data_IF_942975011610
#
_entry.id   IF_942975011610
#
_cell.length_a   1.000
_cell.length_b   1.000
_cell.length_c   1.000
_cell.angle_alpha   90.00
_cell.angle_beta   90.00
_cell.angle_gamma   90.00
#
_symmetry.space_group_name_H-M   'P 1'
#
loop_
_entity.id
_entity.type
_entity.pdbx_description
1 polymer ?
#
# COMPACT_ATOMS: atom_id res chain seq x y z
N UNK A 1 -6.69 -12.58 -11.81
CA UNK A 1 -6.72 -11.16 -12.13
C UNK A 1 -7.35 -10.53 -12.71
N UNK A 2 -8.13 -9.21 -11.82
CA UNK A 2 -9.15 -8.69 -12.86
C UNK A 2 -8.25 -7.98 -13.93
N UNK A 3 -8.35 -7.39 -15.18
CA UNK A 3 -7.32 -6.56 -15.52
C UNK A 3 -8.57 -5.01 -16.04
N UNK A 4 -7.69 -4.26 -14.93
CA UNK A 4 -8.43 -2.95 -15.49
C UNK A 4 -8.29 -2.24 -16.95
N UNK A 5 -8.74 -2.18 -17.50
CA UNK A 5 -9.13 -1.30 -18.60
C UNK A 5 -8.55 0.12 -18.16
N UNK A 6 -7.67 0.69 -18.92
CA UNK A 6 -7.18 2.10 -19.41
C UNK A 6 -7.16 2.54 -20.61
N UNK A 7 -6.99 3.85 -21.20
CA UNK A 7 -6.61 4.49 -22.25
C UNK A 7 -5.49 4.30 -22.84
N UNK A 8 -5.49 3.87 -23.70
CA UNK A 8 -3.80 4.26 -24.42
C UNK A 8 -2.93 5.37 -24.22
N UNK A 9 -3.72 6.50 -24.34
CA UNK A 9 -3.11 7.49 -23.70
C UNK A 9 -2.62 7.54 -22.10
N UNK A 10 -3.91 7.01 -21.41
CA UNK A 10 -3.25 6.85 -19.85
C UNK A 10 -1.90 5.91 -19.53
N UNK A 11 -2.12 4.78 -20.71
CA UNK A 11 -1.04 3.69 -20.48
C UNK A 11 0.76 4.28 -20.55
N UNK A 12 0.40 5.19 -22.53
CA UNK A 12 1.99 5.91 -22.38
C UNK A 12 2.46 7.23 -21.35
N UNK A 13 1.25 7.72 -20.57
CA UNK A 13 1.72 8.43 -19.29
C UNK A 13 2.34 7.98 -18.37
N UNK A 14 1.71 6.38 -17.89
CA UNK A 14 2.21 5.98 -17.05
C UNK A 14 3.85 5.05 -17.70
N UNK A 15 3.73 4.98 -18.54
CA UNK A 15 5.43 4.59 -19.36
C UNK A 15 6.49 5.43 -19.24
N UNK A 16 6.12 6.86 -19.34
CA UNK A 16 6.63 7.65 -19.04
C UNK A 16 7.40 7.96 -17.54
N UNK A 17 5.77 8.31 -16.77
CA UNK A 17 6.41 8.34 -15.31
C UNK A 17 7.26 6.75 -15.03
N UNK A 18 6.47 5.74 -15.08
CA UNK A 18 7.75 4.59 -14.79
C UNK A 18 8.83 4.79 -15.24
N UNK A 19 9.40 5.11 -16.21
CA UNK A 19 11.14 5.51 -16.54
C UNK A 19 11.08 6.65 -15.78
N UNK A 20 10.86 7.46 -15.66
CA UNK A 20 11.32 8.71 -15.34
C UNK A 20 11.42 8.66 -13.45
N UNK A 21 10.61 7.82 -12.69
CA UNK A 21 10.51 7.59 -11.65
C UNK A 21 11.37 6.23 -10.60
N UNK A 22 11.84 5.68 -12.17
CA UNK A 22 12.31 4.24 -11.67
C UNK A 22 11.67 3.45 -11.23
N UNK A 23 10.28 3.28 -11.95
CA UNK A 23 9.57 1.95 -10.81
C UNK A 23 8.74 1.17 -11.90
N UNK A 24 8.15 0.13 -11.88
CA UNK A 24 7.08 -0.43 -13.17
C UNK A 24 6.00 -0.17 -12.95
N UNK A 25 5.76 -0.10 -14.45
CA UNK A 25 4.20 0.42 -14.86
C UNK A 25 2.79 0.03 -14.18
N UNK A 26 2.70 -1.05 -13.59
CA UNK A 26 1.93 -1.78 -12.63
C UNK A 26 2.45 -0.57 -11.16
N UNK A 27 3.81 -0.90 -10.72
CA UNK A 27 3.67 -0.04 -9.39
C UNK A 27 3.73 1.39 -9.63
N UNK A 28 3.70 2.09 -11.02
CA UNK A 28 3.37 3.35 -11.39
C UNK A 28 1.33 3.55 -11.22
N UNK A 29 0.57 2.69 -11.47
CA UNK A 29 -0.44 2.59 -11.52
C UNK A 29 -1.38 2.29 -10.01
N UNK A 30 -0.20 1.75 -9.34
CA UNK A 30 -0.38 1.32 -7.71
C UNK A 30 -0.52 2.67 -6.97
N UNK A 31 0.54 2.76 -7.22
CA UNK A 31 1.07 4.00 -6.43
C UNK A 31 -0.31 5.44 -6.54
N UNK A 32 -0.66 5.60 -7.84
CA UNK A 32 -1.82 6.65 -8.08
C UNK A 32 -2.66 6.35 -7.60
N UNK A 33 -3.80 5.05 -7.00
CA UNK A 33 -4.65 4.22 -6.81
C UNK A 33 -4.31 4.61 -5.24
N UNK A 34 -3.32 4.20 -4.68
CA UNK A 34 -2.87 4.77 -3.15
C UNK A 34 -3.63 5.88 -3.09
N UNK A 35 -2.77 7.06 -3.56
CA UNK A 35 -2.74 8.35 -3.39
C UNK A 35 -3.97 8.99 -3.22
N UNK A 36 -4.66 8.48 -4.71
CA UNK A 36 -6.19 8.83 -4.78
C UNK A 36 -7.24 8.14 -3.62
N UNK A 37 -6.99 7.08 -3.35
CA UNK A 37 -7.42 6.75 -2.05
C UNK A 37 -7.77 7.45 -1.01
N UNK A 38 -6.32 7.52 -0.49
CA UNK A 38 -6.31 8.16 0.29
C UNK A 38 -6.86 9.90 0.44
N UNK A 39 -6.52 10.36 -0.38
CA UNK A 39 -7.00 11.68 -0.74
C UNK A 39 -7.92 11.83 -0.53
N UNK A 40 -9.07 10.81 -0.89
CA UNK A 40 -10.78 10.79 -1.10
C UNK A 40 -11.07 10.61 0.68
N UNK A 41 -10.29 9.33 1.33
CA UNK A 41 -10.07 9.35 2.70
C UNK A 41 -10.42 10.43 3.72
N UNK A 42 -9.02 11.48 3.28
CA UNK A 42 -8.62 12.12 4.26
C UNK A 42 -8.44 13.57 3.53
N UNK A 43 -9.65 13.82 2.86
CA UNK A 43 -9.51 15.10 2.44
C UNK A 43 -8.96 16.56 2.74
N UNK A 44 -8.66 16.84 3.86
CA UNK A 44 -7.57 17.65 4.72
C UNK A 44 -5.86 17.44 4.71
N UNK A 45 -5.39 16.02 4.33
CA UNK A 45 -3.96 15.67 4.33
C UNK A 45 -3.73 16.60 2.84
N UNK A 46 -2.43 17.26 2.91
CA UNK A 46 -1.57 17.30 1.55
C UNK A 46 -1.16 15.86 1.02
N UNK A 47 -0.30 16.07 -0.15
CA UNK A 47 0.13 14.95 -1.22
C UNK A 47 1.65 14.55 -0.48
N UNK A 48 2.02 15.61 0.90
CA UNK A 48 3.24 15.23 1.31
C UNK A 48 2.98 14.26 2.42
N UNK A 49 1.78 14.81 3.25
CA UNK A 49 1.27 14.16 4.34
C UNK A 49 1.17 12.29 3.69
N UNK A 50 -0.11 12.67 2.73
CA UNK A 50 0.03 11.16 1.81
C UNK A 50 1.25 10.45 1.82
N UNK A 51 1.73 11.18 1.47
CA UNK A 51 3.25 10.30 0.44
C UNK A 51 4.24 9.82 1.95
N UNK A 52 3.97 10.49 3.50
CA UNK A 52 4.76 9.97 4.52
C UNK A 52 4.04 8.69 5.02
N UNK A 53 1.93 9.15 5.13
CA UNK A 53 1.59 7.88 5.49
C UNK A 53 1.71 6.37 4.87
N UNK A 54 1.85 6.73 3.55
CA UNK A 54 2.22 5.34 2.28
C UNK A 54 3.59 4.91 2.64
N UNK A 55 4.87 5.90 2.90
CA UNK A 55 5.99 5.19 3.33
C UNK A 55 5.76 4.18 5.14
N UNK A 56 4.92 4.94 5.97
CA UNK A 56 4.77 4.34 6.94
C UNK A 56 4.09 3.22 7.06
N UNK A 57 2.67 3.10 6.07
CA UNK A 57 2.16 2.05 6.40
C UNK A 57 3.26 0.61 5.68
N UNK A 58 3.74 0.82 4.29
CA UNK A 58 4.98 -0.04 4.00
C UNK A 58 5.63 -0.29 4.86
N UNK A 59 6.33 0.49 5.58
CA UNK A 59 7.48 -0.25 6.88
C UNK A 59 6.37 -1.15 7.58
N UNK A 60 5.18 -0.87 8.04
CA UNK A 60 4.37 -1.40 8.71
C UNK A 60 3.87 -3.05 7.84
N UNK A 61 4.21 -3.10 6.86
CA UNK A 61 3.99 -4.60 6.05
C UNK A 61 2.82 -4.16 4.84
N UNK A 62 2.59 -3.06 4.21
CA UNK A 62 1.40 -2.72 3.29
C UNK A 62 0.68 -1.88 4.04
N UNK A 63 0.09 -0.97 2.56
CA UNK A 63 -1.53 -0.22 3.19
C UNK A 63 -2.44 -1.31 3.09
N UNK A 64 -3.12 -1.54 4.15
CA UNK A 64 -4.21 -2.14 4.70
C UNK A 64 -5.43 -0.75 4.47
N UNK A 65 -5.99 -1.07 3.41
CA UNK A 65 -7.26 0.02 2.66
C UNK A 65 -8.29 0.27 4.12
N UNK A 66 -8.57 -1.01 4.46
CA UNK A 66 -9.65 -1.22 5.84
C UNK A 66 -8.96 -0.90 6.75
N UNK A 67 -7.97 -0.74 7.09
CA UNK A 67 -7.57 0.19 8.31
C UNK A 67 -7.55 1.27 8.44
N UNK A 68 -6.77 2.10 6.76
CA UNK A 68 -6.88 3.41 6.55
C UNK A 68 -8.76 4.30 7.16
N UNK A 69 -9.57 3.22 6.69
CA UNK A 69 -11.08 3.71 5.92
C UNK A 69 -11.44 3.95 7.58
N UNK A 70 -10.60 3.23 8.42
CA UNK A 70 -11.37 3.49 10.00
C UNK A 70 -10.19 4.14 10.57
N UNK A 71 -9.23 5.06 10.52
CA UNK A 71 -8.34 6.21 10.82
C UNK A 71 -7.55 5.29 11.70
N UNK A 72 -6.98 3.98 11.71
CA UNK A 72 -6.07 3.32 12.44
C UNK A 72 -4.56 3.19 11.98
N UNK A 73 -4.49 3.43 10.04
CA UNK A 73 -3.32 3.10 10.16
C UNK A 73 -2.13 3.84 10.72
N UNK A 74 -1.90 4.67 11.69
CA UNK A 74 -0.74 4.98 12.31
C UNK A 74 -1.43 4.34 13.54
N UNK A 75 -1.61 3.30 14.13
CA UNK A 75 -2.26 2.40 15.24
C UNK A 75 -0.61 1.52 15.43
N UNK A 76 0.09 1.76 16.12
CA UNK A 76 1.17 0.94 16.96
C UNK A 76 0.61 -0.53 16.75
N UNK A 77 1.42 -1.36 15.52
CA UNK A 77 1.39 -2.56 15.40
C UNK A 77 1.59 -3.36 17.22
N UNK A 78 0.13 -4.10 17.41
CA UNK A 78 0.12 -4.51 18.50
C UNK A 78 1.11 -5.67 18.50
N UNK A 79 2.47 -5.54 19.08
CA UNK A 79 3.67 -6.52 19.78
C UNK A 79 3.30 -7.34 20.52
N UNK A 80 2.51 -8.21 19.71
CA UNK A 80 2.20 -9.75 20.21
C UNK A 80 1.08 -10.42 19.38
N UNK A 81 2.37 -11.19 18.93
CA UNK A 81 1.71 -12.97 17.96
C UNK A 81 2.64 -13.74 18.30
N UNK A 82 2.96 -14.01 19.46
CA UNK A 82 4.22 -15.26 19.56
C UNK A 82 3.74 -16.31 18.72
N UNK A 83 5.05 -17.31 18.01
CA UNK A 83 4.47 -17.47 17.30
C UNK A 83 4.40 -19.20 18.33
N UNK A 84 3.48 -20.30 18.68
CA UNK A 84 3.12 -21.12 19.40
C UNK A 84 3.49 -22.04 18.82
N UNK A 85 4.65 -22.70 19.49
CA UNK A 85 5.86 -23.75 19.38
C UNK A 85 4.91 -24.96 19.06
N UNK A 86 4.97 -25.39 18.08
CA UNK A 86 4.20 -26.49 17.54
C UNK A 86 5.48 -27.59 18.37
N UNK A 87 5.05 -28.39 19.33
CA UNK A 87 5.56 -29.38 20.54
C UNK A 87 5.51 -31.17 20.07
N UNK A 88 6.30 -30.69 18.74
CA UNK A 88 6.79 -32.51 18.00
C UNK A 88 7.31 -33.03 19.19
N UNK A 89 6.58 -34.22 19.67
CA UNK A 89 6.52 -34.91 20.60
C UNK A 89 6.98 -36.31 19.74
N UNK A 90 8.28 -36.73 19.73
CA UNK A 90 8.99 -37.82 18.97
C UNK A 90 8.80 -38.90 19.73
N UNK A 91 7.76 -40.06 19.82
CA UNK A 91 8.48 -41.10 19.98
C UNK A 91 9.49 -42.57 19.47
N UNK A 92 9.99 -43.26 20.22
CA UNK A 92 10.95 -43.69 19.91
C UNK A 92 10.99 -45.10 18.88
#
# INVERSE_FOLDING_TARGET
MGIVKISDQMHENLRLASTALSRSINAQAEHWMRVGMLAELYPDLDHREICQMLVRAELAGGLDVALAARGELDSKPAADVTPTARSRKQPH
#
